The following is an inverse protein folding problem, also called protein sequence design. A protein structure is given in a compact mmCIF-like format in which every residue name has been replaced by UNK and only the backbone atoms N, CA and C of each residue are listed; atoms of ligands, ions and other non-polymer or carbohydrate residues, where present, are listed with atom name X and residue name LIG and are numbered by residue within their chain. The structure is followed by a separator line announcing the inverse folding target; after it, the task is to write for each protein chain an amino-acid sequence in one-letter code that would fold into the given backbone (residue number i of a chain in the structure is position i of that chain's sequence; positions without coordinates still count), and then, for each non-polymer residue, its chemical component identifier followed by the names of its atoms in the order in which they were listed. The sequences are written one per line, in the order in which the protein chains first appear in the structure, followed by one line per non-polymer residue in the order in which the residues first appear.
data_IF_431976198642
#
_entry.id   IF_431976198642
#
_cell.length_a   1.000
_cell.length_b   1.000
_cell.length_c   1.000
_cell.angle_alpha   90.00
_cell.angle_beta   90.00
_cell.angle_gamma   90.00
#
_symmetry.space_group_name_H-M   'P 1'
#
loop_
_entity.id
_entity.type
_entity.pdbx_description
1 polymer ?
#
# COMPACT_ATOMS: atom_id res chain seq x y z
N UNK A 1 -90.86 -29.64 -24.74
CA UNK A 1 -90.56 -28.57 -23.87
C UNK A 1 -89.10 -28.67 -22.81
N UNK A 2 -87.48 -28.60 -23.65
CA UNK A 2 -86.63 -28.96 -22.49
C UNK A 2 -86.22 -27.82 -21.73
N UNK A 3 -85.75 -27.70 -20.68
CA UNK A 3 -84.71 -26.56 -20.41
C UNK A 3 -83.31 -27.14 -20.21
N UNK A 4 -82.00 -26.62 -20.94
CA UNK A 4 -80.72 -27.16 -20.85
C UNK A 4 -79.98 -26.73 -19.96
N UNK A 5 -78.98 -27.86 -19.01
CA UNK A 5 -78.75 -27.35 -17.99
C UNK A 5 -76.96 -27.67 -18.03
N UNK A 6 -76.95 -25.90 -17.89
CA UNK A 6 -75.42 -25.33 -18.31
C UNK A 6 -74.50 -25.90 -17.00
N UNK A 7 -73.33 -26.58 -17.44
CA UNK A 7 -72.74 -26.83 -16.05
C UNK A 7 -71.54 -25.54 -16.26
N UNK A 8 -71.13 -24.91 -15.07
CA UNK A 8 -70.43 -23.90 -15.13
C UNK A 8 -69.30 -24.93 -14.65
N UNK A 9 -67.90 -25.13 -15.29
CA UNK A 9 -66.43 -25.35 -14.90
C UNK A 9 -66.17 -24.52 -14.34
N UNK A 10 -65.62 -24.84 -12.78
CA UNK A 10 -64.68 -24.06 -11.61
C UNK A 10 -63.16 -24.80 -12.25
N UNK A 11 -62.39 -23.37 -13.00
CA UNK A 11 -61.13 -23.85 -13.04
C UNK A 11 -60.13 -23.58 -12.18
N UNK A 12 -59.78 -24.52 -11.06
CA UNK A 12 -58.67 -24.00 -10.03
C UNK A 12 -57.08 -23.54 -10.70
N UNK A 13 -56.82 -22.70 -10.90
CA UNK A 13 -55.80 -21.86 -10.95
C UNK A 13 -54.40 -22.09 -9.83
N UNK A 14 -53.61 -23.68 -9.89
CA UNK A 14 -52.76 -23.88 -8.80
C UNK A 14 -51.52 -23.37 -9.03
N UNK A 15 -51.12 -21.72 -8.69
CA UNK A 15 -49.95 -20.73 -8.19
C UNK A 15 -48.90 -21.48 -8.02
N UNK A 16 -47.78 -22.25 -8.79
CA UNK A 16 -46.35 -22.46 -8.29
C UNK A 16 -45.90 -21.66 -7.67
N UNK A 17 -45.93 -20.88 -6.54
CA UNK A 17 -45.07 -19.87 -5.93
C UNK A 17 -43.61 -20.90 -6.50
N UNK A 18 -42.56 -20.20 -7.66
CA UNK A 18 -41.38 -20.50 -7.54
C UNK A 18 -40.60 -19.36 -6.60
N UNK A 19 -40.13 -20.08 -5.35
CA UNK A 19 -38.80 -19.35 -4.13
C UNK A 19 -38.13 -19.42 -4.85
N UNK A 20 -37.47 -18.52 -5.80
CA UNK A 20 -35.98 -18.48 -5.81
C UNK A 20 -35.37 -18.16 -5.27
N UNK A 21 -34.63 -19.34 -4.61
CA UNK A 21 -33.62 -19.67 -2.92
C UNK A 21 -32.22 -19.06 -4.66
N UNK A 22 -32.37 -17.45 -3.79
CA UNK A 22 -31.34 -16.74 -4.14
C UNK A 22 -29.93 -17.30 -3.38
N UNK A 23 -29.15 -18.01 -4.09
CA UNK A 23 -27.52 -18.65 -3.56
C UNK A 23 -27.16 -17.70 -2.40
N UNK A 24 -26.32 -18.07 -0.68
CA UNK A 24 -26.09 -17.33 -0.38
C UNK A 24 -25.25 -16.74 -0.60
N UNK A 25 -24.70 -15.36 -0.46
CA UNK A 25 -23.71 -14.27 -1.05
C UNK A 25 -22.52 -14.60 -0.25
N UNK A 26 -21.88 -15.89 -1.07
CA UNK A 26 -20.39 -16.19 -0.55
C UNK A 26 -19.63 -14.81 -0.63
N UNK A 27 -19.61 -13.83 0.66
CA UNK A 27 -18.80 -12.56 0.16
C UNK A 27 -18.03 -12.91 1.38
N UNK A 28 -17.21 -13.96 1.30
CA UNK A 28 -17.04 -14.06 2.98
C UNK A 28 -15.19 -14.20 2.78
N UNK A 29 -14.66 -13.79 1.44
CA UNK A 29 -13.34 -13.34 1.43
C UNK A 29 -13.17 -11.89 0.57
N UNK A 30 -13.01 -10.81 1.96
CA UNK A 30 -13.27 -9.62 1.41
C UNK A 30 -12.20 -9.31 -0.12
N UNK A 31 -12.52 -8.09 -0.45
CA UNK A 31 -11.90 -7.78 -1.84
C UNK A 31 -10.44 -7.65 -1.29
N UNK A 32 -9.68 -7.93 -2.23
CA UNK A 32 -8.12 -7.56 -1.78
C UNK A 32 -7.69 -6.34 -1.98
N UNK A 33 -6.78 -6.13 -1.14
CA UNK A 33 -6.01 -4.61 -1.33
C UNK A 33 -5.13 -4.68 -2.20
N UNK A 34 -5.01 -4.60 -3.27
CA UNK A 34 -4.09 -4.11 -4.60
C UNK A 34 -2.91 -3.43 -3.92
N UNK A 35 -1.35 -4.46 -4.19
CA UNK A 35 -0.53 -3.41 -4.37
C UNK A 35 0.35 -3.93 -5.24
N UNK A 36 0.70 -2.63 -6.10
CA UNK A 36 1.52 -2.44 -6.94
C UNK A 36 3.10 -1.70 -6.92
N UNK A 37 4.21 -2.39 -7.22
CA UNK A 37 5.46 -1.66 -7.23
C UNK A 37 5.12 -0.41 -8.37
N UNK A 38 5.45 0.89 -8.08
CA UNK A 38 5.56 2.04 -8.85
C UNK A 38 6.82 2.72 -9.45
N UNK A 39 8.17 2.46 -8.18
CA UNK A 39 9.28 2.56 -8.26
C UNK A 39 10.21 1.38 -7.04
N UNK A 40 11.76 0.99 -8.33
CA UNK A 40 12.54 0.48 -7.05
C UNK A 40 13.59 0.91 -7.60
N UNK A 41 14.84 0.57 -6.38
CA UNK A 41 16.21 0.63 -6.61
C UNK A 41 16.86 -0.09 -5.89
N UNK A 42 18.36 -0.63 -6.48
CA UNK A 42 19.06 -1.37 -5.49
C UNK A 42 20.06 -0.58 -5.10
N UNK A 43 20.68 -0.96 -3.88
CA UNK A 43 21.99 0.13 -3.52
C UNK A 43 22.59 -0.91 -2.63
N UNK A 44 24.20 -0.84 -2.74
CA UNK A 44 24.76 -1.90 -1.79
C UNK A 44 25.16 -1.52 -0.13
N UNK A 45 25.01 -0.04 -0.03
CA UNK A 45 25.65 0.67 1.15
C UNK A 45 24.14 2.04 1.50
N UNK A 46 23.88 1.90 2.69
CA UNK A 46 22.86 2.89 2.81
C UNK A 46 23.59 4.39 3.14
N UNK A 47 23.39 5.75 3.12
CA UNK A 47 24.11 6.63 4.09
C UNK A 47 24.08 6.65 5.31
N UNK A 48 24.76 6.87 6.11
CA UNK A 48 24.99 6.96 7.92
C UNK A 48 24.45 7.67 8.43
N UNK A 49 23.52 6.87 9.74
CA UNK A 49 22.82 8.46 10.60
C UNK A 49 21.33 6.99 10.54
N UNK A 50 20.65 8.31 11.12
CA UNK A 50 19.06 7.76 11.47
C UNK A 50 18.46 8.53 10.04
N UNK A 51 17.52 7.61 9.16
CA UNK A 51 16.91 7.88 7.91
C UNK A 51 15.37 8.11 7.61
N UNK A 52 14.96 9.03 7.17
CA UNK A 52 13.98 9.20 6.95
C UNK A 52 13.09 9.24 5.50
N UNK A 53 12.27 8.45 5.14
CA UNK A 53 11.51 8.73 4.04
C UNK A 53 11.19 10.05 3.99
N UNK A 54 11.25 10.56 2.67
CA UNK A 54 10.83 12.44 2.47
C UNK A 54 10.19 11.85 1.10
N UNK A 55 8.67 12.43 1.13
CA UNK A 55 8.10 12.49 0.24
C UNK A 55 7.52 13.86 -0.52
N UNK A 56 8.25 14.62 -1.86
CA UNK A 56 8.11 15.53 -2.38
C UNK A 56 7.08 15.51 -3.70
N UNK A 57 6.03 16.17 -3.66
CA UNK A 57 5.56 16.27 -5.10
C UNK A 57 6.40 17.74 -6.03
N UNK A 58 6.21 17.08 -7.42
CA UNK A 58 6.69 17.95 -8.71
C UNK A 58 5.96 18.51 -9.75
N UNK A 59 6.07 19.31 -10.49
CA UNK A 59 5.43 19.92 -11.22
C UNK A 59 5.22 18.76 -12.36
N UNK A 60 6.64 18.18 -12.70
CA UNK A 60 6.43 16.88 -13.85
C UNK A 60 7.49 16.19 -13.51
N UNK A 61 7.29 14.88 -14.49
CA UNK A 61 8.00 14.07 -13.90
C UNK A 61 9.93 14.31 -14.26
N UNK A 62 9.86 15.26 -15.13
CA UNK A 62 11.24 15.47 -15.76
C UNK A 62 12.02 16.38 -14.56
N UNK A 63 10.99 17.12 -14.17
CA UNK A 63 11.72 18.29 -12.95
C UNK A 63 12.31 17.04 -11.54
N UNK A 64 11.27 15.84 -11.78
CA UNK A 64 11.43 15.57 -10.38
C UNK A 64 12.77 14.17 -10.63
N UNK A 65 12.76 14.08 -12.13
CA UNK A 65 14.20 13.13 -11.96
C UNK A 65 15.31 13.92 -11.97
N UNK A 66 15.19 15.02 -12.42
CA UNK A 66 16.65 16.03 -12.03
C UNK A 66 17.08 16.23 -11.23
N UNK A 67 16.26 16.64 -10.49
CA UNK A 67 16.11 16.65 -8.47
C UNK A 67 17.01 15.50 -8.14
N UNK A 68 16.04 14.45 -8.48
CA UNK A 68 16.66 13.40 -7.44
C UNK A 68 18.61 12.75 -7.62
N UNK A 69 18.88 13.71 -8.63
CA UNK A 69 20.47 13.38 -9.12
C UNK A 69 20.46 11.65 -8.81
N UNK A 70 21.92 11.46 -8.55
CA UNK A 70 22.43 10.10 -8.64
C UNK A 70 23.07 9.77 -7.57
N UNK A 71 22.50 8.48 -6.94
CA UNK A 71 23.21 8.14 -5.50
C UNK A 71 24.57 7.12 -6.19
N UNK A 72 25.51 7.44 -6.53
CA UNK A 72 26.61 6.99 -6.71
C UNK A 72 27.76 6.55 -6.12
N UNK A 73 28.46 5.59 -6.08
CA UNK A 73 29.65 5.34 -5.26
C UNK A 73 30.24 5.83 -5.99
N UNK A 74 31.20 6.44 -4.83
CA UNK A 74 32.78 7.30 -5.37
C UNK A 74 33.68 6.80 -4.67
N UNK A 75 34.73 5.78 -5.38
CA UNK A 75 36.02 5.25 -4.75
C UNK A 75 37.07 6.08 -3.99
N UNK A 76 36.75 6.96 -4.59
CA UNK A 76 38.10 8.05 -3.98
C UNK A 76 37.45 8.69 -2.54
N UNK A 77 36.50 8.68 -2.17
CA UNK A 77 35.91 9.11 -0.85
C UNK A 77 35.55 7.80 -0.22
N UNK A 78 35.44 6.76 -0.76
CA UNK A 78 34.81 5.75 -0.59
C UNK A 78 33.41 5.67 -0.05
N UNK A 79 32.86 6.43 -0.37
CA UNK A 79 31.55 6.73 0.05
C UNK A 79 30.20 6.80 -1.34
N UNK A 80 28.94 7.06 -0.64
CA UNK A 80 28.23 7.47 -2.10
C UNK A 80 28.01 8.89 -1.79
N UNK A 81 27.99 9.62 -2.72
CA UNK A 81 27.44 11.01 -3.43
C UNK A 81 25.75 10.66 -3.21
N UNK A 82 25.32 11.72 -2.83
CA UNK A 82 23.93 12.40 -2.77
C UNK A 82 22.76 11.34 -2.01
N UNK A 83 21.81 11.36 -2.24
CA UNK A 83 20.87 10.63 -1.62
C UNK A 83 19.96 9.62 -2.32
N UNK A 84 19.71 8.34 -1.54
CA UNK A 84 18.97 7.42 -2.56
C UNK A 84 17.40 7.85 -3.35
N UNK A 85 17.41 7.73 -4.07
CA UNK A 85 15.71 8.56 -4.93
C UNK A 85 14.97 8.03 -5.74
N UNK A 86 14.00 8.06 -5.61
CA UNK A 86 13.05 7.27 -6.88
C UNK A 86 11.98 8.49 -7.24
N UNK A 87 11.70 8.17 -8.38
CA UNK A 87 10.26 9.27 -8.71
C UNK A 87 9.31 8.20 -9.28
N UNK A 88 7.84 8.78 -9.60
CA UNK A 88 6.61 8.02 -9.73
C UNK A 88 5.56 9.03 -10.17
N UNK A 89 4.77 8.34 -10.61
CA UNK A 89 3.35 9.19 -10.50
C UNK A 89 2.58 8.05 -10.32
N UNK A 90 1.50 8.58 -9.05
CA UNK A 90 0.47 8.26 -8.29
C UNK A 90 -0.32 9.38 -8.10
N UNK A 91 -1.83 8.61 -8.45
CA UNK A 91 -3.06 9.57 -7.92
C UNK A 91 -3.14 10.80 -8.88
N UNK A 92 -2.17 11.09 -10.17
CA UNK A 92 -2.65 11.77 -10.80
C UNK A 92 -1.64 12.81 -10.39
N UNK A 93 -0.68 12.66 -9.59
CA UNK A 93 0.81 13.43 -8.88
C UNK A 93 1.75 13.01 -9.28
N UNK A 94 3.10 13.82 -9.42
CA UNK A 94 4.66 13.32 -9.72
C UNK A 94 5.21 13.75 -8.36
N UNK A 95 5.40 11.93 -7.58
CA UNK A 95 6.40 12.33 -6.39
C UNK A 95 8.19 12.42 -6.23
N UNK A 96 8.78 12.52 -5.68
CA UNK A 96 10.08 12.11 -4.96
C UNK A 96 10.18 11.72 -3.99
N UNK A 97 10.62 10.30 -4.06
CA UNK A 97 10.65 9.91 -2.39
C UNK A 97 12.05 10.15 -2.25
N UNK A 98 12.71 10.51 -0.95
CA UNK A 98 14.24 10.33 -0.89
C UNK A 98 14.22 9.66 0.22
N UNK A 99 15.34 9.07 0.83
CA UNK A 99 15.59 8.19 1.55
C UNK A 99 16.65 8.89 2.60
N UNK A 100 16.77 9.77 3.73
CA UNK A 100 17.87 10.70 3.82
C UNK A 100 18.13 11.49 5.21
N UNK A 101 18.41 12.15 5.10
CA UNK A 101 18.39 13.09 6.93
C UNK A 101 17.37 13.46 7.26
N UNK A 102 16.76 13.51 8.39
CA UNK A 102 15.35 14.53 8.67
C UNK A 102 15.98 16.25 8.79
N UNK A 103 14.57 16.64 7.82
CA UNK A 103 14.62 18.25 7.87
C UNK A 103 15.21 18.43 6.36
N UNK A 104 15.83 17.41 5.60
CA UNK A 104 15.97 18.03 4.06
C UNK A 104 15.15 18.44 3.29
N UNK A 105 15.23 19.65 2.25
CA UNK A 105 14.42 19.35 1.24
C UNK A 105 14.88 19.77 -0.20
N UNK A 106 14.29 19.53 -1.14
CA UNK A 106 15.16 19.43 -2.80
C UNK A 106 14.46 20.48 -3.54
N UNK A 107 15.19 21.18 -3.69
CA UNK A 107 15.14 22.70 -5.06
C UNK A 107 13.88 21.93 -5.68
N UNK A 108 12.58 23.01 -5.94
CA UNK A 108 11.65 22.81 -7.16
C UNK A 108 10.77 21.71 -6.16
N UNK A 109 10.74 20.95 -5.14
CA UNK A 109 9.90 20.19 -4.60
C UNK A 109 9.15 21.17 -3.33
N UNK A 110 7.40 20.22 -3.38
CA UNK A 110 7.07 20.53 -2.46
C UNK A 110 6.70 19.42 -1.40
N UNK A 111 7.68 19.38 -0.27
CA UNK A 111 7.90 18.32 0.73
C UNK A 111 6.10 18.22 1.41
N UNK A 112 5.66 16.92 1.21
CA UNK A 112 4.08 16.54 1.96
C UNK A 112 4.22 15.78 2.74
N UNK A 113 5.43 14.65 2.77
CA UNK A 113 5.69 13.92 4.26
C UNK A 113 7.16 14.23 4.71
N UNK A 114 7.14 13.78 5.85
CA UNK A 114 8.57 12.88 6.11
C UNK A 114 8.12 12.05 7.18
N UNK A 115 8.88 10.58 7.15
CA UNK A 115 8.45 9.78 7.85
C UNK A 115 9.88 8.83 8.25
N UNK A 116 10.01 8.89 9.70
CA UNK A 116 11.37 7.91 10.40
C UNK A 116 11.44 8.65 11.99
N UNK A 117 12.63 8.16 12.31
CA UNK A 117 13.55 7.66 11.25
C UNK A 117 12.94 5.83 11.55
N UNK A 118 13.61 5.39 10.40
CA UNK A 118 13.00 4.66 9.37
C UNK A 118 13.97 3.10 10.44
N UNK A 119 13.04 1.91 10.54
CA UNK A 119 14.06 1.17 11.52
C UNK A 119 15.52 0.91 10.80
N UNK A 120 16.41 0.67 11.17
CA UNK A 120 17.48 0.10 10.58
C UNK A 120 17.51 -1.58 9.68
N UNK A 121 18.45 -1.89 9.30
CA UNK A 121 18.61 -3.46 8.71
C UNK A 121 19.96 -3.19 8.24
N UNK A 122 20.55 -4.76 8.58
CA UNK A 122 21.84 -4.72 7.72
C UNK A 122 21.63 -5.69 6.94
N UNK A 123 22.09 -5.37 5.93
CA UNK A 123 21.55 -6.98 4.60
C UNK A 123 23.63 -6.24 3.01
N UNK A 124 23.20 -7.36 2.33
CA UNK A 124 24.87 -7.18 1.44
C UNK A 124 23.92 -6.26 0.64
N UNK A 125 22.94 -6.12 0.42
CA UNK A 125 22.05 -5.24 -0.91
C UNK A 125 20.90 -4.53 -0.28
N UNK A 126 20.39 -3.69 -0.42
CA UNK A 126 19.44 -3.39 -0.21
C UNK A 126 18.38 -2.65 -1.17
N UNK A 127 17.12 -3.53 -1.30
CA UNK A 127 15.90 -2.74 -2.18
C UNK A 127 15.27 -1.67 -1.42
N UNK A 128 15.09 -0.68 -2.13
CA UNK A 128 14.75 0.70 -1.71
C UNK A 128 13.16 0.46 -3.11
N UNK A 129 11.97 0.21 -2.31
CA UNK A 129 11.14 -0.37 -3.66
C UNK A 129 9.81 0.96 -2.49
N UNK A 130 8.90 1.82 -3.73
CA UNK A 130 7.80 2.61 -3.72
C UNK A 130 6.30 1.80 -4.50
N UNK A 131 5.52 1.03 -3.43
CA UNK A 131 4.31 0.66 -4.10
C UNK A 131 3.37 1.66 -3.62
N UNK A 132 2.42 1.06 -5.02
CA UNK A 132 0.89 2.55 -4.48
C UNK A 132 -0.08 1.23 -4.02
N UNK A 133 -0.71 1.18 -2.98
CA UNK A 133 -1.86 0.12 -2.56
C UNK A 133 -2.83 0.77 -2.40
N UNK A 134 -4.24 0.12 -3.17
CA UNK A 134 -5.66 0.77 -3.08
C UNK A 134 -6.66 -0.63 -2.42
N UNK A 135 -7.46 0.08 -2.36
CA UNK A 135 -8.97 -0.89 -1.95
C UNK A 135 -10.12 -0.42 -1.74
N UNK A 136 -11.22 -0.96 -1.54
CA UNK A 136 -12.38 -0.57 -0.91
C UNK A 136 -12.11 -1.45 0.55
N UNK A 137 -13.40 -0.55 0.93
CA UNK A 137 -13.96 -0.67 2.16
C UNK A 137 -13.37 -2.04 2.92
N UNK A 138 -12.54 -2.79 3.50
CA UNK A 138 -12.85 -4.05 4.25
C UNK A 138 -11.65 -4.78 3.82
N UNK A 139 -11.22 -3.87 2.32
CA UNK A 139 -9.63 -5.04 1.77
C UNK A 139 -9.03 -4.52 2.65
N UNK A 140 -8.19 -6.42 2.53
CA UNK A 140 -6.96 -6.30 3.02
C UNK A 140 -5.80 -6.97 2.24
N UNK A 141 -4.33 -7.56 3.14
CA UNK A 141 -3.51 -7.84 2.70
C UNK A 141 -3.59 -9.42 3.23
N UNK A 142 -2.84 -10.20 2.50
CA UNK A 142 -2.72 -12.01 3.51
C UNK A 142 -2.03 -11.64 4.62
N UNK A 143 -1.41 -12.58 5.75
CA UNK A 143 -0.45 -11.88 6.82
C UNK A 143 0.64 -12.25 6.09
N UNK A 144 1.58 -11.44 6.46
CA UNK A 144 3.13 -11.48 5.52
C UNK A 144 3.60 -10.68 6.79
N UNK A 145 4.73 -10.55 6.63
CA UNK A 145 6.53 -9.83 6.84
C UNK A 145 6.99 -9.74 5.82
N UNK A 146 8.10 -8.50 5.74
CA UNK A 146 9.36 -8.98 5.06
C UNK A 146 10.69 -8.50 6.09
N UNK A 147 11.86 -8.31 5.18
CA UNK A 147 13.08 -8.47 5.83
C UNK A 147 13.58 -7.21 5.65
N UNK A 148 12.81 -6.24 6.13
CA UNK A 148 12.94 -4.61 6.29
C UNK A 148 12.03 -3.94 6.69
N UNK A 149 12.06 -2.88 6.58
CA UNK A 149 11.30 -1.51 6.80
C UNK A 149 10.43 -0.95 5.98
N UNK A 150 9.17 -0.90 6.45
CA UNK A 150 7.92 -0.04 5.71
C UNK A 150 7.66 1.64 6.18
N UNK A 151 7.25 1.87 5.78
CA UNK A 151 6.44 3.20 5.87
C UNK A 151 5.69 3.93 4.96
N UNK A 152 4.21 4.24 5.39
CA UNK A 152 2.87 4.65 4.96
C UNK A 152 3.04 6.48 4.77
N UNK A 153 2.38 6.64 3.60
CA UNK A 153 1.87 7.68 3.60
C UNK A 153 0.44 7.63 2.98
N UNK A 154 -0.52 8.33 3.62
CA UNK A 154 -1.90 8.02 2.95
C UNK A 154 -2.53 9.08 2.09
N UNK A 155 -3.30 8.54 1.10
CA UNK A 155 -3.47 9.79 -0.04
C UNK A 155 -4.93 9.21 0.01
N UNK A 156 -5.56 9.17 0.45
CA UNK A 156 -6.94 8.72 0.68
C UNK A 156 -7.79 7.56 1.55
N UNK A 157 -8.92 8.15 2.29
CA UNK A 157 -9.36 6.86 3.21
C UNK A 157 -8.93 6.65 4.86
N UNK A 158 -8.68 5.53 4.88
CA UNK A 158 -7.95 5.42 6.11
C UNK A 158 -7.49 3.86 6.20
N UNK A 159 -6.14 3.51 6.75
CA UNK A 159 -5.37 2.62 6.44
C UNK A 159 -5.18 2.05 8.18
N UNK A 160 -5.71 0.74 8.24
CA UNK A 160 -5.34 -0.01 9.09
C UNK A 160 -3.76 -0.96 9.73
N UNK A 161 -3.35 -1.41 9.96
CA UNK A 161 -2.21 -1.76 9.84
C UNK A 161 -2.10 -2.70 11.23
N UNK A 162 -2.51 -4.11 11.19
CA UNK A 162 -2.90 -4.77 12.61
C UNK A 162 -1.33 -5.97 12.08
N UNK A 163 -0.97 -5.61 13.83
CA UNK A 163 0.11 -7.08 14.08
C UNK A 163 0.04 -7.37 15.70
N UNK A 164 1.09 -8.30 15.97
CA UNK A 164 0.97 -8.97 17.47
C UNK A 164 0.61 -7.99 18.43
N UNK A 165 1.34 -6.59 18.63
CA UNK A 165 1.34 -5.61 19.47
C UNK A 165 -0.12 -4.80 19.23
N UNK A 166 -0.91 -4.92 18.52
CA UNK A 166 -2.32 -4.50 18.19
C UNK A 166 -2.43 -4.05 16.97
N UNK A 167 -3.63 -2.72 16.66
CA UNK A 167 -3.78 -2.17 15.60
C UNK A 167 -3.69 -0.94 15.22
N UNK A 168 -2.99 -0.09 14.30
CA UNK A 168 -2.46 1.20 14.03
C UNK A 168 -3.18 1.60 13.34
N UNK A 169 -4.16 3.07 13.04
CA UNK A 169 -4.53 3.21 11.88
C UNK A 169 -3.75 4.48 11.68
N UNK A 170 -4.17 4.94 10.68
CA UNK A 170 -3.90 6.31 10.11
C UNK A 170 -4.82 6.83 8.82
N UNK A 171 -4.81 7.82 8.76
CA UNK A 171 -5.91 8.53 7.91
C UNK A 171 -5.11 9.51 6.43
N UNK A 172 -5.85 10.05 5.83
CA UNK A 172 -5.49 10.49 4.19
C UNK A 172 -5.09 11.99 4.78
N UNK A 173 -3.79 12.29 4.38
CA UNK A 173 -2.44 13.33 4.56
C UNK A 173 -1.54 13.02 5.55
N UNK A 174 -1.68 11.66 6.32
CA UNK A 174 -1.10 11.48 7.36
C UNK A 174 -0.13 10.20 7.01
N UNK A 175 0.98 10.05 8.18
CA UNK A 175 1.69 8.99 8.06
C UNK A 175 2.14 7.96 8.86
N UNK A 176 2.36 6.83 8.33
CA UNK A 176 3.03 5.81 9.72
C UNK A 176 4.49 5.03 9.26
N UNK A 177 4.89 5.59 10.52
CA UNK A 177 6.10 4.23 10.59
C UNK A 177 5.73 3.41 11.03
N UNK A 178 6.29 2.68 9.90
CA UNK A 178 5.89 0.88 10.06
C UNK A 178 6.68 -0.07 11.19
N UNK A 179 6.77 -1.32 11.34
CA UNK A 179 7.62 -1.80 11.76
C UNK A 179 8.54 -2.40 11.72
N UNK A 180 9.60 -3.45 12.43
CA UNK A 180 11.21 -3.43 11.92
C UNK A 180 11.07 -4.89 11.03
N UNK A 181 12.29 -5.21 10.33
CA UNK A 181 11.86 -6.74 9.72
C UNK A 181 11.40 -7.71 10.54
N UNK A 182 10.46 -8.56 10.12
CA UNK A 182 9.90 -10.07 10.60
C UNK A 182 8.98 -9.74 10.98
N UNK A 183 8.69 -8.13 11.59
CA UNK A 183 6.77 -8.34 11.80
C UNK A 183 5.86 -8.92 11.24
N UNK A 184 5.33 -9.90 11.69
CA UNK A 184 3.92 -9.88 11.14
C UNK A 184 3.01 -9.26 11.32
N UNK A 185 2.26 -9.04 10.24
CA UNK A 185 1.39 -7.96 9.69
C UNK A 185 0.49 -7.96 8.86
N UNK A 186 -0.87 -7.69 8.78
CA UNK A 186 -1.84 -7.62 7.77
C UNK A 186 -1.95 -6.00 7.64
N UNK A 187 -2.30 -5.39 6.49
CA UNK A 187 -2.88 -4.11 5.96
C UNK A 187 -3.91 -3.80 5.49
N UNK A 188 -4.94 -3.23 5.55
CA UNK A 188 -6.08 -3.17 5.67
C UNK A 188 -6.81 -1.63 5.25
N UNK A 189 -8.03 -1.42 4.45
CA UNK A 189 -8.96 -0.50 4.91
C UNK A 189 -9.55 -0.45 6.03
N UNK A 190 -9.22 0.41 6.83
CA UNK A 190 -10.51 0.61 7.72
C UNK A 190 -11.34 1.71 7.37
N UNK A 191 -12.12 2.15 6.55
CA UNK A 191 -12.58 3.35 6.10
C UNK A 191 -13.64 2.85 5.64
N UNK A 192 -14.58 3.55 5.14
CA UNK A 192 -15.80 3.72 4.74
C UNK A 192 -15.68 3.96 3.63
N UNK A 193 -14.58 4.64 3.09
CA UNK A 193 -14.33 4.66 1.24
C UNK A 193 -12.77 3.83 0.87
N UNK A 194 -12.69 4.43 -0.49
CA UNK A 194 -11.57 3.54 -1.22
C UNK A 194 -10.48 4.11 -0.52
N UNK A 195 -9.37 3.23 0.30
CA UNK A 195 -7.85 3.80 0.68
C UNK A 195 -6.93 4.04 -0.66
N UNK A 196 -6.46 4.82 -0.49
CA UNK A 196 -5.19 4.65 -1.56
C UNK A 196 -4.05 5.16 -0.58
N UNK A 197 -2.69 4.35 -1.15
CA UNK A 197 -1.53 4.62 -0.08
C UNK A 197 -0.37 4.62 -0.62
N UNK A 198 0.83 5.37 -0.83
CA UNK A 198 2.28 5.10 -0.71
C UNK A 198 2.92 4.57 0.28
N UNK A 199 3.48 3.52 -0.21
CA UNK A 199 3.94 2.25 0.99
C UNK A 199 5.34 2.29 0.51
N UNK A 200 6.68 2.95 1.32
CA UNK A 200 7.84 2.70 1.13
C UNK A 200 8.41 2.30 1.27
N UNK A 201 9.57 1.15 1.23
CA UNK A 201 10.46 0.14 1.83
C UNK A 201 11.66 0.19 1.60
N UNK A 202 12.57 -0.03 2.71
CA UNK A 202 13.92 -0.56 2.81
C UNK A 202 14.19 -1.97 3.55
N UNK A 203 14.22 -3.18 2.49
CA UNK A 203 14.82 -4.36 2.87
C UNK A 203 15.67 -4.76 2.32
N UNK A 204 16.02 -5.90 2.61
CA UNK A 204 17.16 -7.15 2.46
C UNK A 204 16.67 -7.95 0.78
N UNK A 205 17.52 -6.90 -0.18
CA UNK A 205 17.73 -7.20 -1.39
C UNK A 205 17.66 -8.96 -2.24
N UNK A 206 18.40 -9.58 -1.34
CA UNK A 206 18.83 -10.78 -1.00
C UNK A 206 18.30 -11.62 -0.85
N UNK A 207 16.78 -11.57 -0.40
CA UNK A 207 15.65 -12.16 0.55
C UNK A 207 14.34 -11.75 -0.30
N UNK A 208 13.50 -13.09 -0.32
CA UNK A 208 11.83 -12.42 -0.69
C UNK A 208 11.41 -10.90 -0.52
N UNK A 209 10.95 -10.36 -1.19
CA UNK A 209 10.65 -8.96 -0.75
C UNK A 209 9.54 -9.49 0.26
N UNK A 210 8.47 -10.49 0.52
CA UNK A 210 7.61 -10.53 1.79
C UNK A 210 7.54 -12.29 1.73
N UNK A 211 7.41 -12.66 2.65
CA UNK A 211 7.06 -13.73 3.13
C UNK A 211 5.30 -14.28 4.05
N UNK A 212 4.56 -15.28 3.64
CA UNK A 212 4.03 -15.60 4.87
C UNK A 212 4.12 -15.41 6.05
N UNK A 213 3.23 -14.77 6.88
CA UNK A 213 3.37 -14.63 8.01
C UNK A 213 1.84 -15.52 8.38
N UNK A 214 1.73 -15.67 10.31
CA UNK A 214 0.79 -15.38 11.26
C UNK A 214 0.77 -14.95 11.91
N UNK A 215 -0.38 -13.91 12.00
CA UNK A 215 -0.67 -13.09 12.70
C UNK A 215 -1.28 -14.23 14.46
N UNK A 216 -1.08 -13.94 15.79
CA UNK A 216 -1.33 -14.27 16.94
C UNK A 216 -3.11 -14.40 17.23
#
# INVERSE_FOLDING_TARGET
MNPLLSAARVAIAVVWALGMLLPPSTWADGMPYVVKPIAEMKVKQLPKGPLYWRVENFPTLDQAKAAAGEYRWNPNTVTYDGWPSLTAEAAGKVFLFTLGPQGATTPGGTKVAEIGPVPSITAPEYLLRVNYGSGPPGSKTPDHSHFGSEAFYVLTGKLGQKTPHGISYVEAGHTMNGHMAGMPMEVFNAGTNDLTALIMFMVDATKPFSVPATLP
#
